data_IF_541960170962
#
_entry.id   IF_541960170962
#
_cell.length_a   1.000
_cell.length_b   1.000
_cell.length_c   1.000
_cell.angle_alpha   90.00
_cell.angle_beta   90.00
_cell.angle_gamma   90.00
#
_symmetry.space_group_name_H-M   'P 1'
#
loop_
_entity.id
_entity.type
_entity.pdbx_description
1 polymer ?
#
# COMPACT_ATOMS: atom_id res chain seq x y z
N UNK A 1 -5.98 12.09 4.08
CA UNK A 1 -4.93 12.09 4.82
C UNK A 1 -5.39 13.18 5.68
N UNK A 2 -6.33 13.69 6.30
CA UNK A 2 -6.36 14.96 7.08
C UNK A 2 -5.87 14.68 8.34
N UNK A 3 -4.55 15.59 8.58
CA UNK A 3 -3.70 15.97 9.73
C UNK A 3 -2.35 16.17 9.19
N UNK A 4 -1.64 17.41 10.10
CA UNK A 4 -0.56 17.92 9.95
C UNK A 4 0.58 16.76 10.29
N UNK A 5 0.39 15.43 10.55
CA UNK A 5 1.59 14.70 11.18
C UNK A 5 1.97 13.53 10.70
N UNK A 6 1.34 13.76 9.29
CA UNK A 6 1.18 12.00 8.38
C UNK A 6 1.70 12.84 7.43
N UNK A 7 2.58 13.63 6.58
CA UNK A 7 3.17 13.71 5.47
C UNK A 7 4.30 13.20 5.24
N UNK A 8 5.03 11.98 5.52
CA UNK A 8 5.85 11.29 4.99
C UNK A 8 4.79 10.16 4.05
N UNK A 9 4.75 10.08 3.21
CA UNK A 9 3.99 9.40 1.99
C UNK A 9 4.87 9.29 0.89
N UNK A 10 5.55 7.74 0.66
CA UNK A 10 6.04 7.21 -0.58
C UNK A 10 5.41 6.85 -1.77
N UNK A 11 5.56 6.33 -2.78
CA UNK A 11 5.16 5.04 -3.74
C UNK A 11 6.51 4.65 -4.48
N UNK A 12 5.75 3.56 -5.35
CA UNK A 12 6.54 3.03 -6.37
C UNK A 12 6.82 3.97 -7.43
N UNK A 13 7.16 5.06 -7.83
CA UNK A 13 6.47 5.84 -9.01
C UNK A 13 8.04 6.16 -8.99
N UNK A 14 9.27 6.25 -8.15
CA UNK A 14 10.62 6.62 -8.48
C UNK A 14 11.46 5.08 -9.32
N UNK A 15 10.86 3.87 -8.89
CA UNK A 15 11.35 2.71 -9.57
C UNK A 15 10.34 3.14 -10.52
N UNK A 16 8.98 2.87 -11.36
CA UNK A 16 8.40 2.63 -12.14
C UNK A 16 9.14 3.52 -13.21
N UNK A 17 9.67 5.18 -13.14
CA UNK A 17 10.17 5.59 -14.29
C UNK A 17 11.48 4.77 -14.56
N UNK A 18 12.55 4.23 -14.22
CA UNK A 18 12.88 3.70 -14.83
C UNK A 18 13.06 2.36 -15.97
N UNK A 19 11.55 2.17 -15.77
CA UNK A 19 10.96 1.43 -17.08
C UNK A 19 11.02 2.32 -18.28
N UNK A 20 11.03 3.74 -18.33
CA UNK A 20 10.98 4.96 -19.47
C UNK A 20 9.29 4.85 -19.80
N UNK A 21 8.70 3.87 -19.40
CA UNK A 21 7.24 3.91 -19.87
C UNK A 21 6.20 5.26 -19.12
N UNK A 22 6.90 5.95 -18.67
CA UNK A 22 6.18 7.45 -18.25
C UNK A 22 6.53 8.44 -19.35
N UNK A 23 6.00 8.11 -20.21
CA UNK A 23 5.69 9.41 -21.59
C UNK A 23 4.07 10.06 -20.90
N UNK A 24 4.29 11.36 -21.25
CA UNK A 24 2.45 11.39 -21.48
C UNK A 24 1.32 11.50 -21.49
N UNK A 25 1.45 9.64 -22.17
CA UNK A 25 -0.12 9.42 -22.82
C UNK A 25 -0.16 7.83 -21.41
N UNK A 26 0.96 7.77 -20.90
CA UNK A 26 0.63 6.42 -19.76
C UNK A 26 0.25 6.99 -17.83
N UNK A 27 1.29 8.05 -18.22
CA UNK A 27 1.26 8.74 -16.73
C UNK A 27 2.02 7.83 -15.61
N UNK A 28 1.79 8.06 -14.58
CA UNK A 28 2.24 7.42 -13.24
C UNK A 28 1.36 6.59 -12.64
N UNK A 29 2.19 5.34 -12.15
CA UNK A 29 1.04 4.18 -11.37
C UNK A 29 -0.03 4.97 -10.40
N UNK A 30 0.98 5.84 -9.72
CA UNK A 30 0.30 6.18 -8.29
C UNK A 30 0.42 7.98 -8.74
N UNK A 31 -1.12 8.35 -8.57
CA UNK A 31 -1.58 9.63 -9.45
C UNK A 31 -3.06 10.48 -8.46
N UNK A 32 -2.52 11.54 -8.85
CA UNK A 32 -3.66 12.40 -7.96
C UNK A 32 -4.44 13.00 -8.96
N UNK A 33 -6.08 12.57 -8.76
CA UNK A 33 -7.41 12.91 -9.80
C UNK A 33 -8.21 14.13 -9.06
N UNK A 34 -8.65 14.91 -9.90
CA UNK A 34 -9.74 16.33 -9.20
C UNK A 34 -10.90 15.45 -9.09
N UNK A 35 -11.24 13.95 -9.47
CA UNK A 35 -13.02 13.86 -8.98
C UNK A 35 -12.45 12.69 -8.11
N UNK A 36 -11.97 13.18 -6.99
CA UNK A 36 -11.95 12.28 -5.86
C UNK A 36 -13.50 12.23 -5.39
N UNK A 37 -14.26 11.51 -4.17
CA UNK A 37 -15.24 11.48 -3.34
C UNK A 37 -15.69 12.80 -2.89
N UNK A 38 -14.43 13.82 -2.62
CA UNK A 38 -14.44 14.91 -1.92
C UNK A 38 -13.23 15.94 -2.54
N UNK A 39 -13.30 16.65 -3.69
CA UNK A 39 -12.15 17.10 -4.28
C UNK A 39 -11.29 16.62 -4.71
N UNK A 40 -10.05 16.62 -4.71
CA UNK A 40 -9.29 15.67 -5.37
C UNK A 40 -8.71 14.45 -4.63
N UNK A 41 -9.22 13.27 -5.14
CA UNK A 41 -8.80 12.24 -4.80
C UNK A 41 -7.37 11.60 -5.47
N UNK A 42 -6.56 10.05 -4.74
CA UNK A 42 -5.86 9.18 -5.05
C UNK A 42 -6.54 8.35 -5.83
N UNK A 43 -5.58 8.29 -7.20
CA UNK A 43 -5.71 6.96 -8.14
C UNK A 43 -4.30 6.18 -8.34
N UNK A 44 -4.63 4.84 -7.99
CA UNK A 44 -3.61 3.86 -8.14
C UNK A 44 -3.79 2.40 -9.31
N UNK A 45 -2.99 2.72 -10.15
CA UNK A 45 -3.20 1.72 -11.40
C UNK A 45 -1.33 0.90 -11.57
N UNK A 46 -2.32 -0.55 -11.78
CA UNK A 46 -1.29 -1.44 -11.97
C UNK A 46 -0.84 -1.44 -13.79
N UNK A 47 0.53 -1.01 -13.82
CA UNK A 47 0.48 -0.24 -15.35
C UNK A 47 1.86 -1.63 -15.80
N UNK A 48 1.13 -1.95 -17.23
CA UNK A 48 2.75 -2.46 -18.11
C UNK A 48 4.39 -1.78 -17.52
N UNK A 49 5.15 -2.45 -17.22
CA UNK A 49 6.85 -2.05 -17.31
C UNK A 49 7.45 -2.53 -18.69
N UNK A 50 6.69 -2.81 -19.29
CA UNK A 50 7.02 -2.95 -20.85
C UNK A 50 8.84 -4.00 -20.70
N UNK A 51 9.38 -3.49 -22.12
CA UNK A 51 10.71 -4.26 -22.19
C UNK A 51 11.50 -4.34 -21.34
N UNK A 52 11.72 -3.12 -20.65
CA UNK A 52 12.93 -2.95 -19.60
C UNK A 52 12.22 -3.80 -18.21
N UNK A 53 10.91 -3.81 -17.72
CA UNK A 53 10.42 -4.33 -16.71
C UNK A 53 10.65 -5.98 -16.94
N UNK A 54 10.28 -6.54 -18.69
CA UNK A 54 10.75 -8.36 -18.88
C UNK A 54 11.71 -8.50 -18.34
N UNK A 55 12.82 -7.85 -18.69
CA UNK A 55 14.27 -8.19 -18.91
C UNK A 55 14.46 -8.31 -17.40
N UNK A 56 14.26 -7.61 -16.26
CA UNK A 56 14.12 -7.57 -14.90
C UNK A 56 13.38 -8.28 -14.30
N UNK A 57 12.27 -9.39 -14.82
CA UNK A 57 11.06 -9.94 -14.26
C UNK A 57 10.12 -9.30 -13.45
N UNK A 58 10.11 -8.15 -13.37
CA UNK A 58 9.43 -7.24 -13.11
C UNK A 58 8.15 -6.45 -14.10
N UNK A 59 7.56 -7.90 -14.38
CA UNK A 59 6.37 -7.73 -15.30
C UNK A 59 5.17 -6.55 -15.29
N UNK A 60 4.93 -5.87 -14.22
CA UNK A 60 3.99 -5.25 -13.70
C UNK A 60 4.39 -4.49 -12.41
N UNK A 61 4.09 -2.99 -12.53
CA UNK A 61 4.07 -2.19 -11.39
C UNK A 61 2.83 -1.80 -10.90
N UNK A 62 2.45 -2.67 -9.57
CA UNK A 62 0.99 -2.06 -8.95
C UNK A 62 1.23 -0.18 -8.38
N UNK A 63 0.25 0.29 -8.56
CA UNK A 63 0.21 1.58 -8.19
C UNK A 63 0.48 1.39 -6.98
N UNK A 64 1.06 2.06 -5.91
CA UNK A 64 0.92 2.07 -4.55
C UNK A 64 1.25 3.36 -3.53
N UNK A 65 0.46 3.61 -2.64
CA UNK A 65 0.60 4.70 -1.68
C UNK A 65 1.17 3.98 -0.46
N UNK A 66 2.19 4.71 0.36
CA UNK A 66 2.71 3.92 1.46
C UNK A 66 2.87 4.99 2.71
N UNK A 67 2.87 5.09 4.12
CA UNK A 67 3.65 5.48 4.97
C UNK A 67 5.36 4.89 5.08
N UNK A 68 5.82 5.63 4.46
CA UNK A 68 7.32 5.13 4.46
C UNK A 68 8.44 6.05 3.70
N UNK A 69 9.33 5.16 3.21
CA UNK A 69 10.51 5.81 2.24
C UNK A 69 10.50 4.41 1.28
N UNK A 70 10.97 4.58 0.27
CA UNK A 70 11.36 4.02 -1.09
C UNK A 70 12.74 4.13 -1.09
N UNK A 71 13.51 2.69 -1.29
CA UNK A 71 15.14 3.03 -1.84
C UNK A 71 15.34 2.52 -2.90
N UNK A 72 15.47 3.95 -3.70
CA UNK A 72 15.66 3.46 -5.19
C UNK A 72 16.56 3.07 -5.71
N UNK A 73 18.05 2.88 -4.67
CA UNK A 73 19.08 2.07 -4.85
C UNK A 73 19.09 0.60 -4.90
N UNK A 74 18.21 0.29 -4.06
CA UNK A 74 17.89 -1.62 -4.24
C UNK A 74 16.98 -1.83 -5.09
N UNK A 75 15.88 -1.43 -5.44
CA UNK A 75 14.93 -1.14 -6.52
C UNK A 75 14.63 -2.36 -7.14
N UNK A 76 15.93 -2.00 -8.04
CA UNK A 76 16.29 -2.86 -9.10
C UNK A 76 17.16 -4.78 -8.52
N UNK A 77 17.97 -4.41 -7.42
CA UNK A 77 18.44 -5.70 -6.94
C UNK A 77 17.48 -6.31 -5.84
N UNK A 78 17.20 -5.66 -4.81
CA UNK A 78 15.79 -6.26 -3.92
C UNK A 78 14.57 -5.52 -3.82
N UNK A 79 14.08 -5.54 -5.24
CA UNK A 79 12.66 -4.63 -4.83
C UNK A 79 11.76 -4.96 -3.41
N UNK A 80 11.58 -6.11 -3.19
CA UNK A 80 10.83 -6.25 -1.57
C UNK A 80 11.40 -5.12 -0.91
N UNK A 81 12.36 -5.33 -0.60
CA UNK A 81 13.31 -4.53 -0.03
C UNK A 81 13.71 -3.05 0.15
N UNK A 82 12.95 -2.55 -0.95
CA UNK A 82 13.35 -1.11 -1.46
C UNK A 82 12.22 -0.48 -0.74
N UNK A 83 10.56 -1.05 -0.19
CA UNK A 83 9.85 -0.14 0.36
C UNK A 83 10.27 -0.45 1.94
N UNK A 84 10.45 0.69 2.53
CA UNK A 84 10.26 0.62 4.13
C UNK A 84 9.08 1.29 4.60
N UNK A 85 8.70 0.98 4.99
CA UNK A 85 7.51 1.00 6.16
C UNK A 85 7.27 1.02 7.26
N UNK A 86 6.38 2.06 7.95
CA UNK A 86 6.00 3.12 9.20
C UNK A 86 6.99 3.93 9.23
N UNK A 87 6.50 5.05 10.23
CA UNK A 87 6.78 6.33 10.96
C UNK A 87 6.92 5.98 12.54
N UNK A 88 7.41 6.82 13.62
CA UNK A 88 7.29 6.48 15.18
C UNK A 88 6.10 6.98 14.70
N UNK A 89 5.01 6.21 15.99
CA UNK A 89 3.47 6.32 16.55
C UNK A 89 3.49 6.42 17.94
N UNK A 90 2.74 7.15 18.12
CA UNK A 90 2.35 7.43 19.55
C UNK A 90 1.07 7.54 20.24
N UNK A 91 0.40 7.43 19.47
CA UNK A 91 -1.25 6.97 19.69
C UNK A 91 -1.54 5.37 19.79
N UNK A 92 -2.94 5.20 19.99
CA UNK A 92 -3.44 3.59 20.07
C UNK A 92 -4.14 4.12 18.90
N UNK A 93 -3.91 3.03 17.44
CA UNK A 93 -4.77 3.02 16.61
C UNK A 93 -6.29 2.58 16.69
N UNK A 94 -7.46 2.66 16.45
CA UNK A 94 -8.62 2.15 16.61
C UNK A 94 -9.07 1.48 15.20
N UNK A 95 -8.91 2.50 13.94
CA UNK A 95 -9.57 2.12 12.90
C UNK A 95 -8.81 2.79 11.59
N UNK A 96 -9.29 2.43 10.44
CA UNK A 96 -8.48 2.99 9.18
C UNK A 96 -10.09 3.51 8.56
N UNK A 97 -10.09 4.26 8.14
CA UNK A 97 -12.11 4.37 7.53
C UNK A 97 -11.30 5.37 6.10
N UNK A 98 -12.27 5.62 5.38
CA UNK A 98 -12.50 6.03 4.20
C UNK A 98 -13.46 5.29 2.78
N UNK A 99 -13.42 6.04 1.63
CA UNK A 99 -13.79 5.43 0.71
C UNK A 99 -12.96 5.05 -0.63
N UNK A 100 -13.75 4.04 -1.33
CA UNK A 100 -12.70 3.32 -2.74
C UNK A 100 -13.81 3.36 -3.48
N UNK A 101 -13.28 2.76 -4.89
CA UNK A 101 -13.94 2.26 -5.95
C UNK A 101 -12.63 1.58 -6.89
N UNK A 102 -13.03 0.63 -7.13
CA UNK A 102 -12.10 -0.70 -7.97
C UNK A 102 -12.53 -0.94 -8.78
N UNK A 103 -11.79 -1.25 -9.76
CA UNK A 103 -11.95 -2.15 -11.18
C UNK A 103 -10.90 -2.74 -11.11
N UNK A 104 -11.06 -4.39 -11.59
CA UNK A 104 -9.75 -5.38 -11.90
C UNK A 104 -9.62 -5.13 -13.46
N UNK A 105 -8.25 -5.35 -13.84
CA UNK A 105 -7.48 -5.25 -15.66
C UNK A 105 -8.37 -6.46 -15.41
N UNK A 106 -8.29 -6.99 -16.94
CA UNK A 106 -8.79 -7.85 -17.62
C UNK A 106 -8.28 -9.42 -17.75
N UNK A 107 -6.62 -8.84 -17.64
CA UNK A 107 -5.69 -10.13 -18.09
C UNK A 107 -5.12 -10.16 -16.42
N UNK A 108 -5.25 -11.31 -15.66
CA UNK A 108 -3.81 -11.59 -14.41
C UNK A 108 -3.12 -12.49 -15.01
N UNK A 109 -1.42 -12.02 -14.86
CA UNK A 109 -0.71 -12.08 -14.76
C UNK A 109 0.25 -12.46 -13.91
N UNK A 110 1.31 -13.52 -13.58
CA UNK A 110 2.35 -13.75 -13.02
C UNK A 110 3.26 -14.31 -13.85
N UNK A 111 4.52 -13.80 -13.32
CA UNK A 111 5.95 -13.82 -13.82
C UNK A 111 5.57 -13.76 -15.66
N UNK A 112 4.84 -12.84 -16.06
CA UNK A 112 4.40 -12.58 -17.21
C UNK A 112 3.49 -13.03 -17.67
N UNK A 113 3.38 -14.45 -17.54
CA UNK A 113 2.31 -15.68 -17.94
C UNK A 113 0.81 -15.06 -17.29
N UNK A 114 -0.12 -15.91 -18.43
CA UNK A 114 -1.46 -15.46 -17.85
C UNK A 114 -1.91 -16.83 -17.20
N UNK A 115 -2.96 -16.03 -16.60
CA UNK A 115 -3.66 -17.14 -15.52
C UNK A 115 -4.95 -16.51 -15.29
N UNK A 116 -5.81 -17.52 -16.77
CA UNK A 116 -7.15 -17.41 -17.05
C UNK A 116 -7.98 -17.27 -16.22
N UNK A 117 -7.80 -17.77 -14.56
CA UNK A 117 -8.60 -18.54 -13.56
C UNK A 117 -8.71 -17.57 -12.62
N UNK A 118 -7.85 -16.00 -12.74
CA UNK A 118 -7.64 -15.29 -11.40
C UNK A 118 -7.66 -14.18 -11.81
N UNK A 119 -8.86 -12.92 -10.93
CA UNK A 119 -8.89 -11.81 -11.06
C UNK A 119 -7.85 -11.18 -10.34
N UNK A 120 -7.67 -10.06 -10.58
CA UNK A 120 -6.85 -8.48 -9.96
C UNK A 120 -7.65 -8.50 -8.89
N UNK A 121 -7.57 -8.55 -7.26
CA UNK A 121 -7.93 -7.38 -5.85
C UNK A 121 -6.99 -6.30 -5.72
N UNK A 122 -7.57 -5.40 -5.37
CA UNK A 122 -6.59 -4.44 -4.26
C UNK A 122 -6.28 -4.72 -3.01
N UNK A 123 -5.50 -3.99 -2.36
CA UNK A 123 -5.62 -4.39 -1.06
C UNK A 123 -5.59 -2.56 -0.13
N UNK A 124 -6.06 -2.86 0.86
CA UNK A 124 -5.55 -1.25 1.78
C UNK A 124 -5.52 -2.46 3.06
N UNK A 125 -4.49 -1.57 3.64
CA UNK A 125 -4.08 -2.06 5.08
C UNK A 125 -3.39 -0.94 5.81
N UNK A 126 -3.40 -1.26 7.34
CA UNK A 126 -2.48 -0.42 8.18
C UNK A 126 -2.10 -1.51 9.26
N UNK A 127 -0.82 -1.33 9.63
CA UNK A 127 -0.08 -2.21 10.38
C UNK A 127 0.65 -1.21 11.10
N UNK A 128 0.59 -1.63 12.90
CA UNK A 128 1.04 -1.22 13.91
C UNK A 128 2.27 -2.66 13.98
N UNK A 129 3.51 -2.08 14.39
CA UNK A 129 4.72 -2.74 14.96
C UNK A 129 5.33 -2.27 16.30
N UNK A 130 6.09 -3.21 16.37
CA UNK A 130 7.28 -2.62 17.57
C UNK A 130 8.47 -2.25 16.39
N UNK A 131 9.09 -1.71 17.20
CA UNK A 131 10.75 -1.15 16.57
C UNK A 131 11.31 -0.96 18.00
N UNK A 132 11.95 -1.79 18.47
CA UNK A 132 13.10 -1.68 19.70
C UNK A 132 14.26 -0.43 19.09
N UNK A 133 14.75 -0.50 17.97
CA UNK A 133 15.78 0.75 17.12
C UNK A 133 14.78 1.27 16.37
N UNK A 134 15.36 2.34 16.24
CA UNK A 134 14.48 3.84 15.19
C UNK A 134 15.44 3.13 14.03
N UNK A 135 16.00 2.21 13.84
CA UNK A 135 17.05 1.85 12.38
C UNK A 135 15.80 0.95 11.74
N UNK A 136 15.09 0.11 12.78
CA UNK A 136 14.37 -1.26 12.43
C UNK A 136 13.08 -0.83 11.40
N UNK A 137 12.99 -1.25 10.45
CA UNK A 137 11.29 -1.08 9.49
C UNK A 137 11.24 -2.46 8.99
N UNK A 138 9.96 -2.36 8.64
CA UNK A 138 9.25 -3.69 7.91
C UNK A 138 9.68 -3.45 6.01
N UNK A 139 9.54 -4.29 5.55
CA UNK A 139 9.83 -4.12 3.76
C UNK A 139 8.81 -4.99 3.77
N UNK A 140 8.46 -4.78 1.93
CA UNK A 140 7.74 -5.88 1.08
C UNK A 140 7.95 -7.19 1.78
N UNK A 141 8.84 -7.67 2.05
CA UNK A 141 8.78 -9.19 2.27
C UNK A 141 7.78 -9.95 3.95
N UNK A 142 8.11 -8.69 4.48
CA UNK A 142 7.43 -8.84 5.70
C UNK A 142 6.56 -7.93 6.39
N UNK A 143 6.17 -7.22 5.72
CA UNK A 143 4.60 -6.07 6.41
C UNK A 143 3.47 -6.32 6.25
N UNK A 144 3.25 -7.93 5.82
CA UNK A 144 2.21 -8.73 6.79
C UNK A 144 2.54 -9.80 7.36
N UNK A 145 3.58 -10.58 7.72
CA UNK A 145 4.64 -11.57 8.02
C UNK A 145 4.91 -11.50 8.88
N UNK A 146 5.17 -10.38 9.54
CA UNK A 146 6.50 -9.96 10.88
C UNK A 146 5.79 -10.51 12.30
N UNK A 147 6.48 -11.15 12.98
CA UNK A 147 6.31 -11.19 14.42
C UNK A 147 6.05 -9.90 14.83
N UNK A 148 6.96 -9.12 14.79
CA UNK A 148 6.81 -7.90 15.18
C UNK A 148 5.43 -6.35 15.11
N UNK A 149 4.58 -7.57 14.38
CA UNK A 149 3.38 -7.09 14.02
C UNK A 149 2.64 -7.00 15.59
N UNK A 150 1.54 -6.25 16.12
CA UNK A 150 1.38 -6.05 17.15
C UNK A 150 -0.37 -5.73 16.52
N UNK A 151 -0.87 -4.58 16.00
CA UNK A 151 -2.23 -4.82 15.66
C UNK A 151 -2.16 -4.62 13.82
N UNK A 152 -3.42 -5.15 13.54
CA UNK A 152 -3.46 -4.43 11.95
C UNK A 152 -5.06 -4.62 11.79
N UNK A 153 -5.26 -3.52 10.61
CA UNK A 153 -6.44 -3.60 9.81
C UNK A 153 -6.04 -3.32 8.01
N UNK A 154 -7.17 -4.60 7.78
CA UNK A 154 -6.76 -4.96 6.49
C UNK A 154 -7.91 -5.17 5.69
N UNK A 155 -8.73 -4.49 4.65
CA UNK A 155 -9.80 -4.98 3.94
C UNK A 155 -9.81 -6.88 3.80
N UNK A 156 -10.68 -7.15 4.21
CA UNK A 156 -11.08 -8.06 3.74
C UNK A 156 -11.14 -9.09 2.29
N UNK A 157 -10.78 -10.11 1.91
CA UNK A 157 -10.82 -10.70 0.42
C UNK A 157 -12.41 -10.01 -0.19
N UNK A 158 -13.62 -10.59 0.81
CA UNK A 158 -15.05 -10.60 0.59
C UNK A 158 -15.23 -9.13 0.10
N UNK A 159 -14.51 -8.31 1.19
CA UNK A 159 -14.59 -6.51 1.19
C UNK A 159 -14.18 -5.83 -0.30
N UNK A 160 -13.38 -6.37 -0.49
CA UNK A 160 -11.88 -6.17 -1.76
C UNK A 160 -13.32 -6.02 -3.24
N UNK A 161 -13.82 -5.76 -3.14
CA UNK A 161 -14.31 -5.98 -4.94
C UNK A 161 -14.24 -4.85 -5.60
N UNK A 162 -14.82 -4.95 -6.67
CA UNK A 162 -14.98 -4.18 -7.72
C UNK A 162 -16.86 -3.59 -7.40
N UNK A 163 -16.31 -2.33 -7.57
CA UNK A 163 -17.49 -1.28 -7.75
C UNK A 163 -17.24 0.13 -8.59
N UNK A 164 -18.01 0.57 -9.31
CA UNK A 164 -18.13 1.60 -9.91
C UNK A 164 -18.97 2.93 -8.89
N UNK A 165 -19.17 3.10 -7.74
CA UNK A 165 -19.90 3.86 -6.56
C UNK A 165 -18.60 3.76 -5.78
N UNK A 166 -18.74 5.20 -5.22
CA UNK A 166 -17.83 5.33 -4.36
C UNK A 166 -18.60 4.62 -2.56
N UNK A 167 -17.43 3.45 -2.34
CA UNK A 167 -17.79 2.48 -1.30
C UNK A 167 -17.18 2.98 0.12
N UNK A 168 -17.76 2.93 1.25
CA UNK A 168 -17.23 3.33 2.22
C UNK A 168 -16.34 2.24 2.69
N UNK A 169 -15.54 2.05 3.62
CA UNK A 169 -15.13 1.08 4.06
C UNK A 169 -14.32 1.60 5.76
N UNK A 170 -14.30 0.72 6.73
CA UNK A 170 -13.92 1.03 8.11
C UNK A 170 -13.31 0.09 8.72
N UNK A 171 -12.17 -0.56 8.88
CA UNK A 171 -11.32 -1.66 9.12
C UNK A 171 -10.42 -0.74 10.81
N UNK A 172 -11.41 -1.81 11.87
CA UNK A 172 -10.89 -1.86 13.07
C UNK A 172 -9.27 -2.81 12.72
N UNK A 173 -8.51 -1.66 13.83
CA UNK A 173 -7.18 -2.55 14.54
C UNK A 173 -7.51 -3.72 15.23
N UNK A 174 -6.74 -5.12 14.73
CA UNK A 174 -7.05 -6.28 15.66
C UNK A 174 -5.81 -6.43 15.91
N UNK A 175 -5.96 -7.27 17.06
CA UNK A 175 -4.38 -7.89 17.25
C UNK A 175 -3.69 -8.65 16.98
N UNK A 176 -2.61 -8.66 16.63
CA UNK A 176 -1.94 -10.14 16.13
C UNK A 176 -0.59 -10.47 16.73
N UNK A 177 -0.28 -11.49 16.13
CA UNK A 177 0.32 -12.13 17.07
C UNK A 177 0.59 -12.61 18.91
N UNK A 178 -0.70 -12.51 19.38
CA UNK A 178 -0.94 -12.77 20.37
C UNK A 178 -0.36 -11.48 21.25
N UNK A 179 -0.09 -10.23 20.74
CA UNK A 179 0.38 -9.27 21.38
C UNK A 179 -0.49 -8.25 21.75
N UNK A 180 -0.28 -7.11 22.70
CA UNK A 180 -1.36 -6.20 23.14
C UNK A 180 -0.49 -4.86 22.75
N UNK A 181 -1.17 -3.58 22.66
CA UNK A 181 -0.12 -2.12 22.72
C UNK A 181 -0.31 -1.75 24.34
N UNK A 182 1.05 -1.85 24.37
CA UNK A 182 1.85 -1.67 25.83
C UNK A 182 1.82 0.07 25.98
N UNK A 183 0.71 0.68 26.80
CA UNK A 183 0.95 2.46 26.96
C UNK A 183 2.10 2.94 26.88
N UNK A 184 3.28 2.00 27.65
CA UNK A 184 4.61 2.75 28.15
C UNK A 184 5.87 2.90 27.21
N UNK A 185 5.69 1.72 26.16
CA UNK A 185 6.49 1.58 24.65
C UNK A 185 5.66 2.47 23.59
N UNK A 186 4.43 2.87 23.51
CA UNK A 186 3.65 3.78 22.95
C UNK A 186 4.16 5.48 23.01
N UNK A 187 4.09 5.55 24.43
CA UNK A 187 4.92 6.86 24.99
C UNK A 187 6.14 7.26 24.88
N UNK A 188 7.14 5.82 24.77
CA UNK A 188 8.67 5.55 24.34
C UNK A 188 8.55 5.89 22.92
N UNK A 189 8.08 5.74 22.16
CA UNK A 189 8.28 5.99 20.45
C UNK A 189 8.55 4.49 20.28
N UNK A 190 8.37 3.28 20.81
CA UNK A 190 8.61 1.80 20.61
C UNK A 190 7.86 0.92 19.46
N UNK A 191 6.97 2.03 18.75
CA UNK A 191 6.24 1.77 18.08
C UNK A 191 6.27 2.69 16.73
N UNK A 192 5.96 1.98 15.55
CA UNK A 192 6.07 2.65 13.65
C UNK A 192 4.77 1.51 13.17
N UNK A 193 3.89 3.07 12.70
CA UNK A 193 2.86 2.82 11.77
C UNK A 193 3.17 3.02 10.57
N UNK A 194 2.17 2.08 9.60
CA UNK A 194 2.19 2.26 8.24
C UNK A 194 1.04 2.16 7.82
N UNK A 195 0.38 2.97 6.41
CA UNK A 195 -0.49 2.39 6.08
C UNK A 195 -0.22 2.44 4.69
N UNK A 196 -0.97 1.00 3.86
CA UNK A 196 -0.17 0.68 3.11
C UNK A 196 -1.66 1.06 1.58
N UNK A 197 -1.75 0.93 0.23
CA UNK A 197 -2.65 0.83 -0.53
C UNK A 197 -1.94 0.52 -1.72
N UNK A 198 -2.62 -0.27 -2.47
CA UNK A 198 -2.24 -1.08 -4.00
C UNK A 198 -3.52 -1.06 -4.36
N UNK A 199 -3.02 -1.13 -5.76
CA UNK A 199 -4.13 -1.37 -6.74
C UNK A 199 -3.94 -2.82 -7.20
N UNK A 200 -2.86 -3.94 -6.99
CA UNK A 200 -3.03 -5.15 -6.73
C UNK A 200 -2.24 -5.58 -5.44
N UNK A 201 -3.46 -6.55 -4.96
CA UNK A 201 -3.32 -7.56 -3.73
C UNK A 201 -1.52 -7.83 -3.64
N UNK A 202 -0.52 -8.76 -4.94
CA UNK A 202 0.22 -9.37 -4.71
C UNK A 202 1.22 -8.30 -5.91
N UNK A 203 0.70 -7.28 -6.05
CA UNK A 203 1.71 -5.76 -6.96
C UNK A 203 3.29 -6.50 -6.39
N UNK A 204 3.13 -6.48 -5.00
CA UNK A 204 4.67 -6.30 -4.44
C UNK A 204 5.51 -7.65 -5.43
N UNK A 205 5.29 -8.67 -5.67
CA UNK A 205 5.62 -9.70 -6.27
C UNK A 205 5.57 -9.50 -7.84
N UNK A 206 5.15 -8.31 -7.99
CA UNK A 206 4.76 -8.10 -9.37
C UNK A 206 4.05 -9.03 -10.72
N UNK A 207 2.27 -9.91 -9.60
CA UNK A 207 1.51 -9.95 -10.04
C UNK A 207 0.33 -9.40 -9.87
N UNK A 208 -0.53 -9.52 -10.74
CA UNK A 208 -2.00 -8.61 -10.79
C UNK A 208 -2.37 -8.17 -12.31
N UNK A 209 -2.93 -7.56 -12.91
CA UNK A 209 -3.87 -7.27 -13.79
C UNK A 209 -3.50 -5.60 -14.06
N UNK A 210 -2.56 -5.50 -15.77
CA UNK A 210 -2.71 -4.46 -16.34
C UNK A 210 -3.89 -3.43 -16.01
N UNK A 211 -4.03 -2.52 -15.81
CA UNK A 211 -5.10 -2.12 -15.70
C UNK A 211 -5.64 -1.45 -14.50
N UNK A 212 -6.03 -2.74 -13.78
CA UNK A 212 -6.71 -2.83 -12.16
C UNK A 212 -5.96 -1.36 -11.70
N UNK A 213 -7.77 -0.86 -11.34
CA UNK A 213 -7.57 0.87 -10.24
C UNK A 213 -8.24 1.07 -10.09
N UNK A 214 -7.59 1.31 -8.48
CA UNK A 214 -7.96 1.52 -7.24
C UNK A 214 -8.44 3.28 -6.95
N UNK A 215 -9.48 3.98 -6.73
CA UNK A 215 -9.39 4.88 -6.17
C UNK A 215 -9.42 5.42 -4.79
N UNK A 216 -8.87 5.73 -3.95
CA UNK A 216 -9.02 6.14 -2.57
C UNK A 216 -9.27 7.78 -2.12
N UNK A 217 -10.10 8.02 -0.83
CA UNK A 217 -10.63 9.29 -0.82
C UNK A 217 -10.73 9.15 0.44
N UNK A 218 -10.51 10.98 1.13
CA UNK A 218 -11.15 10.51 2.95
C UNK A 218 -10.40 9.55 3.80
N UNK A 219 -9.60 9.44 3.80
CA UNK A 219 -8.74 8.41 4.29
C UNK A 219 -8.36 8.94 5.66
N UNK A 220 -8.62 8.04 6.75
CA UNK A 220 -8.83 8.51 8.20
C UNK A 220 -8.15 7.80 8.70
N UNK A 221 -7.43 7.71 10.12
CA UNK A 221 -6.87 7.16 10.51
C UNK A 221 -7.56 7.61 12.01
N UNK A 222 -8.46 6.39 12.69
CA UNK A 222 -9.25 7.27 13.91
C UNK A 222 -8.21 6.41 15.29
N UNK A 223 -7.79 7.34 16.22
CA UNK A 223 -6.81 6.95 16.99
C UNK A 223 -7.44 7.46 18.94
N UNK A 224 -6.77 7.05 19.46
CA UNK A 224 -6.72 7.71 21.05
C UNK A 224 -5.50 7.94 21.69
N UNK A 225 -5.66 8.54 22.06
CA UNK A 225 -4.63 9.16 22.97
C UNK A 225 -4.88 7.91 24.33
N UNK A 226 -3.62 7.76 24.85
CA UNK A 226 -3.72 6.64 26.12
C UNK A 226 -2.91 7.70 26.90
#
# INVERSE_FOLDING_TARGET
LVGSEMCIRDSGNPGYKLTGMTDNRTGYPTQQVADGYRGNGLKLTTCDTGSFGAMVQMYIAAGNLFIGSFDLANALKDPLRATKFGIQYYKRPIALKGYFKFKAGEVYTDEGEVQKDMKDRFDIYAILYEANENSFMLDGSNSLTSENIVAKAQISEEAAVETDEWTAFELPFEPMNGKEINKSKLQDGKYKLSIVLSSSVEGAYFKGAVGSTLYVDELELISEEI
#
